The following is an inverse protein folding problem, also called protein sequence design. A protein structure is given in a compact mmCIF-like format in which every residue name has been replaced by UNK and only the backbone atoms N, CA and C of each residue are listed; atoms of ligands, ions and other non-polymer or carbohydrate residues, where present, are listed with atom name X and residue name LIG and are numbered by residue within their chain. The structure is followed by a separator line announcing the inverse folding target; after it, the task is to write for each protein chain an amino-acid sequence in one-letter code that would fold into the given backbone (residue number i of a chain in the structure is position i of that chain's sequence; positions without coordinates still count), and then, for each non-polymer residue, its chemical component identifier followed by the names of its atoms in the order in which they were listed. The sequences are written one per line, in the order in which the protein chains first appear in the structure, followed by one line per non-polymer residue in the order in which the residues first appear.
data_IF_931245758641
#
_entry.id   IF_931245758641
#
_cell.length_a   1.000
_cell.length_b   1.000
_cell.length_c   1.000
_cell.angle_alpha   90.00
_cell.angle_beta   90.00
_cell.angle_gamma   90.00
#
_symmetry.space_group_name_H-M   'P 1'
#
loop_
_entity.id
_entity.type
_entity.pdbx_description
1 polymer ?
#
# COMPACT_ATOMS: atom_id res chain seq x y z
N UNK A 1 15.03 14.83 5.66
CA UNK A 1 16.02 13.90 6.33
C UNK A 1 15.43 12.58 6.54
N UNK A 2 13.68 12.53 6.58
CA UNK A 2 13.38 11.18 6.61
C UNK A 2 12.63 10.34 5.66
N UNK A 3 12.24 11.93 4.30
CA UNK A 3 11.84 11.51 2.95
C UNK A 3 12.60 10.33 2.10
N UNK A 4 13.92 10.45 2.15
CA UNK A 4 15.23 9.60 1.44
C UNK A 4 14.42 7.82 1.91
N UNK A 5 14.56 7.14 3.72
CA UNK A 5 14.05 6.27 3.72
C UNK A 5 12.87 6.07 3.62
N UNK A 6 12.14 6.66 3.60
CA UNK A 6 10.67 6.04 2.76
C UNK A 6 10.82 6.02 1.28
N UNK A 7 11.52 6.70 0.80
CA UNK A 7 11.63 6.31 -0.91
C UNK A 7 12.31 5.03 -0.95
N UNK A 8 12.92 4.70 -0.76
CA UNK A 8 13.99 3.22 -0.56
C UNK A 8 13.36 2.50 0.24
N UNK A 9 12.87 2.36 0.81
CA UNK A 9 11.87 1.31 1.75
C UNK A 9 10.72 1.09 0.73
N UNK A 10 10.34 2.15 -0.11
CA UNK A 10 8.78 2.04 -0.59
C UNK A 10 8.93 1.19 -1.95
N UNK A 11 10.42 1.69 -2.22
CA UNK A 11 10.45 0.45 -3.52
C UNK A 11 10.43 -1.18 -3.09
N UNK A 12 10.95 -1.78 -2.15
CA UNK A 12 11.30 -2.70 -1.89
C UNK A 12 9.45 -3.14 -1.26
N UNK A 13 8.88 -2.44 -0.92
CA UNK A 13 6.98 -2.79 -0.42
C UNK A 13 6.41 -2.93 -1.50
N UNK A 14 6.48 -2.16 -2.86
CA UNK A 14 6.20 -1.77 -3.99
C UNK A 14 6.06 -3.96 -4.38
N UNK A 15 6.98 -4.24 -4.18
CA UNK A 15 6.68 -6.09 -4.80
C UNK A 15 5.63 -6.57 -4.26
N UNK A 16 6.03 -6.52 -2.78
CA UNK A 16 5.43 -7.00 -1.79
C UNK A 16 3.14 -6.37 -1.50
N UNK A 17 3.29 -5.63 -2.39
CA UNK A 17 1.62 -4.60 -2.82
C UNK A 17 1.25 -5.51 -3.34
N UNK A 18 2.21 -5.50 -5.06
CA UNK A 18 2.13 -6.70 -5.96
C UNK A 18 1.46 -7.76 -5.72
N UNK A 19 2.46 -8.68 -5.00
CA UNK A 19 2.55 -9.65 -4.47
C UNK A 19 0.78 -10.04 -3.77
N UNK A 20 0.48 -9.24 -2.87
CA UNK A 20 -0.57 -9.19 -2.05
C UNK A 20 -1.67 -9.09 -3.01
N UNK A 21 -1.56 -7.82 -4.01
CA UNK A 21 -3.03 -7.32 -4.85
C UNK A 21 -2.57 -6.95 -6.22
N UNK A 22 -2.23 -8.38 -6.95
CA UNK A 22 -1.92 -8.46 -7.97
C UNK A 22 -2.78 -8.10 -9.47
N UNK A 23 -4.09 -7.38 -8.90
CA UNK A 23 -4.45 -6.32 -10.00
C UNK A 23 -4.01 -5.18 -9.71
N UNK A 24 -3.35 -4.25 -8.70
CA UNK A 24 -2.12 -3.42 -8.77
C UNK A 24 -1.40 -3.04 -9.64
N UNK A 25 -1.54 -2.08 -10.39
CA UNK A 25 0.08 -2.14 -11.70
C UNK A 25 0.89 -1.03 -10.79
N UNK A 26 2.31 -0.98 -11.33
CA UNK A 26 2.85 0.33 -11.21
C UNK A 26 2.85 1.59 -10.63
N UNK A 27 2.07 1.96 -12.18
CA UNK A 27 0.87 3.06 -11.91
C UNK A 27 0.51 3.66 -10.44
N UNK A 28 -0.43 2.43 -10.01
CA UNK A 28 -1.01 2.46 -8.99
C UNK A 28 -0.11 2.79 -7.59
N UNK A 29 1.10 2.28 -7.70
CA UNK A 29 1.70 1.88 -7.22
C UNK A 29 2.26 3.51 -6.73
N UNK A 30 2.71 4.30 -7.97
CA UNK A 30 3.78 5.09 -7.61
C UNK A 30 2.79 6.33 -7.54
N UNK A 31 1.42 6.28 -7.97
CA UNK A 31 0.33 7.33 -7.40
C UNK A 31 0.31 7.19 -5.49
N UNK A 32 -0.20 5.70 -5.10
CA UNK A 32 -0.11 5.52 -3.82
C UNK A 32 0.73 6.06 -3.00
N UNK A 33 2.50 5.63 -3.22
CA UNK A 33 3.59 6.52 -2.71
C UNK A 33 3.88 6.62 -1.46
N UNK A 34 3.49 5.40 -0.52
CA UNK A 34 3.46 5.30 0.70
C UNK A 34 2.43 5.95 1.54
N UNK A 35 1.18 5.93 0.71
CA UNK A 35 0.07 6.92 1.70
C UNK A 35 -1.14 5.85 1.67
N UNK A 36 -1.41 5.39 3.02
CA UNK A 36 -2.56 4.55 3.47
C UNK A 36 -4.05 4.69 2.63
N UNK A 37 -4.75 6.19 2.75
CA UNK A 37 -5.84 6.05 1.95
C UNK A 37 -5.69 6.26 0.61
N UNK A 38 -4.71 6.64 -0.34
CA UNK A 38 -4.26 5.63 -1.67
C UNK A 38 -4.91 4.10 -1.78
N UNK A 39 -3.87 3.82 -1.27
CA UNK A 39 -3.59 2.65 -1.66
C UNK A 39 -5.28 1.53 -1.27
N UNK A 40 -6.07 2.40 -0.09
CA UNK A 40 -7.29 1.86 0.24
C UNK A 40 -7.93 2.16 -0.72
N UNK A 41 -7.99 2.73 -1.67
CA UNK A 41 -8.91 3.80 -3.03
C UNK A 41 -8.46 2.84 -3.69
N UNK A 42 -7.03 2.93 -4.23
CA UNK A 42 -6.61 1.52 -5.47
C UNK A 42 -7.48 0.42 -4.90
N UNK A 43 -6.92 -0.12 -3.75
CA UNK A 43 -7.61 -1.97 -3.82
C UNK A 43 -9.40 -1.59 -3.62
N UNK A 44 -9.92 -0.46 -3.42
CA UNK A 44 -11.59 -0.39 -3.46
C UNK A 44 -11.96 -0.28 -4.92
N UNK A 45 -11.23 0.29 -5.88
CA UNK A 45 -11.29 0.70 -7.24
C UNK A 45 -10.96 -0.67 -8.18
N UNK A 46 -9.91 -0.99 -7.74
CA UNK A 46 -9.39 -2.53 -8.91
C UNK A 46 -10.06 -3.35 -8.45
N UNK A 47 -10.19 -3.66 -7.25
CA UNK A 47 -10.90 -5.26 -6.94
C UNK A 47 -12.15 -5.27 -6.67
N UNK A 48 -13.12 -4.05 -6.26
CA UNK A 48 -14.26 -3.93 -5.74
C UNK A 48 -14.52 -4.34 -4.35
N UNK A 49 -13.36 -4.32 -3.54
CA UNK A 49 -13.84 -4.05 -2.12
C UNK A 49 -14.24 -3.51 -1.47
N UNK A 50 -15.32 -3.78 -0.60
CA UNK A 50 -15.63 -2.61 0.58
C UNK A 50 -14.72 -1.71 1.06
N UNK A 51 -14.96 -1.05 1.87
CA UNK A 51 -14.14 -0.15 2.48
C UNK A 51 -13.60 -0.95 3.56
N UNK A 52 -14.27 -1.55 4.40
CA UNK A 52 -14.08 -1.93 5.84
C UNK A 52 -12.79 -3.80 5.38
N UNK A 53 -13.57 -3.97 4.23
CA UNK A 53 -12.43 -4.84 3.76
C UNK A 53 -10.91 -4.68 3.33
N UNK A 54 -11.13 -2.97 2.40
CA UNK A 54 -9.80 -2.93 2.41
C UNK A 54 -8.98 -2.53 3.56
N UNK A 55 -9.59 -1.94 4.32
CA UNK A 55 -8.72 -1.53 5.65
C UNK A 55 -8.55 -2.76 6.22
N UNK A 56 -9.39 -4.11 6.25
CA UNK A 56 -8.63 -4.75 6.90
C UNK A 56 -7.06 -5.77 6.20
N UNK A 57 -7.53 -5.88 5.04
CA UNK A 57 -6.46 -6.40 4.10
C UNK A 57 -4.91 -5.08 4.33
N UNK A 58 -5.01 -3.81 4.34
CA UNK A 58 -4.34 -3.42 4.18
C UNK A 58 -3.86 -2.70 5.91
N UNK A 59 -4.28 -3.46 7.23
CA UNK A 59 -4.02 -3.28 8.41
C UNK A 59 -3.54 -4.96 8.69
N UNK A 60 -3.59 -5.88 8.01
CA UNK A 60 -3.08 -7.44 7.91
C UNK A 60 -1.87 -7.30 7.15
N UNK A 61 -1.92 -6.47 6.13
CA UNK A 61 -0.61 -6.37 4.76
C UNK A 61 0.53 -5.26 6.57
N UNK A 62 0.27 -4.15 7.01
CA UNK A 62 1.21 -3.71 8.05
C UNK A 62 1.52 -4.39 9.17
N UNK A 63 0.80 -5.37 9.83
CA UNK A 63 1.20 -6.55 10.63
C UNK A 63 2.10 -7.61 10.24
N UNK A 64 2.13 -8.10 8.93
CA UNK A 64 3.38 -8.55 8.34
C UNK A 64 4.74 -7.74 8.00
N UNK A 65 4.85 -6.80 8.09
CA UNK A 65 5.38 -6.05 7.60
C UNK A 65 5.41 -4.48 8.23
N UNK A 66 6.10 -5.22 10.06
CA UNK A 66 5.99 -4.12 10.58
C UNK A 66 7.25 -3.39 10.02
N UNK A 67 8.02 -3.71 9.62
CA UNK A 67 9.24 -2.14 9.24
C UNK A 67 8.65 -1.44 7.98
N UNK A 68 7.88 -1.44 7.48
CA UNK A 68 7.02 -0.78 7.15
C UNK A 68 5.64 -0.19 7.20
N UNK A 69 5.60 1.24 7.84
CA UNK A 69 4.16 1.79 7.82
C UNK A 69 3.80 2.93 7.10
N UNK A 70 2.46 2.75 6.31
CA UNK A 70 1.81 3.70 5.49
C UNK A 70 1.66 5.24 6.37
N UNK A 71 2.44 6.22 5.86
CA UNK A 71 1.77 7.88 6.36
C UNK A 71 0.18 7.30 5.75
N UNK A 72 -0.44 7.55 7.66
CA UNK A 72 -1.56 8.27 7.44
C UNK A 72 -1.82 9.36 7.59
N UNK A 73 -2.76 9.64 6.55
CA UNK A 73 -3.56 11.31 6.28
C UNK A 73 -4.04 11.60 7.28
#
# INVERSE_FOLDING_TARGET
MNHDRIEGRWKQVKGKIREQWGKLTEDDLDVIAGKRDQLLGRIQQRHGFAKEEAEQQVDTFERRNPDFKFEKS
#
